data_IF_320529859623
#
_entry.id   IF_320529859623
#
_cell.length_a   1.000
_cell.length_b   1.000
_cell.length_c   1.000
_cell.angle_alpha   90.00
_cell.angle_beta   90.00
_cell.angle_gamma   90.00
#
_symmetry.space_group_name_H-M   'P 1'
#
loop_
_entity.id
_entity.type
_entity.pdbx_description
1 polymer ?
#
# COMPACT_ATOMS: atom_id res chain seq x y z
N UNK A 1 8.63 -5.91 -29.75
CA UNK A 1 8.98 -6.13 -27.98
C UNK A 1 10.54 -4.74 -27.88
N UNK A 2 10.01 -3.79 -27.56
CA UNK A 2 11.21 -2.80 -27.42
C UNK A 2 11.68 -3.04 -26.08
N UNK A 3 12.96 -3.08 -25.69
CA UNK A 3 13.41 -3.14 -24.58
C UNK A 3 13.16 -2.58 -23.45
N UNK A 4 12.94 -2.19 -22.22
CA UNK A 4 12.47 -1.65 -21.79
C UNK A 4 13.17 -0.63 -21.03
N UNK A 5 14.29 -0.72 -20.92
CA UNK A 5 15.82 0.40 -20.82
C UNK A 5 16.37 1.42 -21.92
N UNK A 6 15.44 1.05 -22.91
CA UNK A 6 15.46 2.29 -24.03
C UNK A 6 14.24 3.40 -24.00
N UNK A 7 13.54 3.15 -22.87
CA UNK A 7 12.17 3.98 -22.48
C UNK A 7 12.60 5.23 -21.48
N UNK A 8 12.26 6.15 -21.44
CA UNK A 8 12.65 6.81 -20.55
C UNK A 8 12.30 6.45 -18.78
N UNK A 9 12.52 6.52 -17.98
CA UNK A 9 12.28 6.60 -16.87
C UNK A 9 11.62 7.37 -16.33
N UNK A 10 10.12 6.67 -15.29
CA UNK A 10 8.76 7.49 -14.81
C UNK A 10 8.83 7.42 -13.81
N UNK A 11 8.80 8.36 -12.92
CA UNK A 11 9.00 7.94 -11.58
C UNK A 11 7.86 9.00 -11.05
N UNK A 12 6.56 8.36 -10.59
CA UNK A 12 5.28 8.85 -10.30
C UNK A 12 5.65 8.90 -8.95
N UNK A 13 4.76 10.34 -8.41
CA UNK A 13 4.39 9.82 -7.07
C UNK A 13 2.62 10.61 -6.98
N UNK A 14 2.23 9.55 -6.29
CA UNK A 14 0.51 9.72 -6.39
C UNK A 14 0.53 11.23 -6.01
N UNK A 15 -0.70 11.49 -6.17
CA UNK A 15 -1.70 12.79 -5.95
C UNK A 15 -3.18 12.22 -5.33
N UNK A 16 -3.44 12.60 -4.50
CA UNK A 16 -5.19 12.63 -3.75
C UNK A 16 -5.29 11.09 -3.91
N UNK A 17 -4.98 10.09 -3.45
CA UNK A 17 -5.51 8.96 -2.75
C UNK A 17 -5.32 8.34 -1.34
N UNK A 18 -6.01 8.49 -0.41
CA UNK A 18 -6.12 7.98 0.83
C UNK A 18 -5.54 6.63 1.17
N UNK A 19 -4.60 6.08 0.90
CA UNK A 19 -3.89 5.04 1.43
C UNK A 19 -4.04 4.19 2.73
N UNK A 20 -5.25 3.85 2.92
CA UNK A 20 -5.38 2.80 4.10
C UNK A 20 -4.36 1.84 4.35
N UNK A 21 -3.52 2.09 5.59
CA UNK A 21 -2.78 0.83 6.19
C UNK A 21 -3.74 0.24 6.55
N UNK A 22 -3.86 -0.73 6.46
CA UNK A 22 -3.65 -2.10 7.12
C UNK A 22 -2.80 -3.41 7.37
N UNK A 23 -2.34 -3.14 8.66
CA UNK A 23 -1.48 -4.18 9.15
C UNK A 23 -2.28 -5.43 8.81
N UNK A 24 -2.33 -6.41 7.91
CA UNK A 24 -2.84 -7.77 8.69
C UNK A 24 -2.15 -8.64 9.55
N UNK A 25 -2.08 -8.85 10.93
CA UNK A 25 -1.39 -9.35 11.69
C UNK A 25 -1.33 -10.52 11.32
N UNK A 26 -0.31 -11.30 10.47
CA UNK A 26 0.08 -12.75 10.65
C UNK A 26 0.92 -13.04 11.19
N UNK A 27 0.69 -13.28 12.52
CA UNK A 27 1.19 -14.11 14.25
C UNK A 27 2.16 -14.66 13.64
N UNK A 28 3.24 -14.85 12.96
CA UNK A 28 4.42 -16.12 12.53
C UNK A 28 4.90 -16.26 13.96
N UNK A 29 4.57 -17.51 14.44
CA UNK A 29 5.53 -18.33 15.53
C UNK A 29 6.51 -18.76 15.18
N UNK A 30 7.72 -17.80 15.27
CA UNK A 30 9.28 -18.26 15.35
C UNK A 30 9.22 -20.40 15.87
N UNK A 31 10.52 -20.76 15.72
CA UNK A 31 10.71 -21.81 15.39
C UNK A 31 10.91 -22.22 17.60
N UNK A 32 11.67 -20.87 18.09
CA UNK A 32 11.56 -20.58 19.50
C UNK A 32 10.02 -20.71 20.03
N UNK A 33 8.87 -20.50 19.47
CA UNK A 33 7.72 -19.96 19.72
C UNK A 33 7.48 -18.34 20.38
N UNK A 34 8.26 -17.35 19.65
CA UNK A 34 8.10 -16.41 19.79
C UNK A 34 7.28 -15.50 18.66
N UNK A 35 6.15 -15.18 19.15
CA UNK A 35 5.18 -14.33 18.24
C UNK A 35 6.06 -12.98 16.87
N UNK A 36 6.06 -12.96 16.12
CA UNK A 36 6.92 -12.10 15.65
C UNK A 36 5.50 -11.22 14.50
N UNK A 37 5.69 -10.17 14.64
CA UNK A 37 4.55 -9.20 14.14
C UNK A 37 4.99 -8.76 12.41
N UNK A 38 4.11 -8.89 11.25
CA UNK A 38 4.65 -8.22 10.08
C UNK A 38 3.61 -6.95 9.89
N UNK A 39 4.60 -6.15 9.27
CA UNK A 39 3.46 -4.97 9.10
C UNK A 39 3.57 -4.84 7.97
N UNK A 40 2.63 -4.49 7.10
CA UNK A 40 2.19 -4.53 5.98
C UNK A 40 1.41 -2.72 5.56
N UNK A 41 1.80 -2.21 3.78
CA UNK A 41 1.48 -0.92 3.81
C UNK A 41 0.00 -1.47 2.39
N UNK A 42 -0.90 -1.46 2.85
CA UNK A 42 -2.11 -1.38 1.71
C UNK A 42 -2.73 0.16 1.29
N UNK A 43 -3.10 0.43 0.23
CA UNK A 43 -3.56 1.32 -0.52
C UNK A 43 -3.41 1.70 -2.15
N UNK A 44 -3.66 2.93 -2.84
CA UNK A 44 -3.30 3.24 -3.98
C UNK A 44 -1.42 3.48 -4.27
N UNK A 45 -1.30 2.70 -4.86
CA UNK A 45 0.35 2.44 -5.33
C UNK A 45 0.43 3.44 -6.45
N UNK A 46 -0.88 3.74 -7.86
CA UNK A 46 -0.90 4.23 -8.88
C UNK A 46 -2.47 4.87 -8.74
N UNK A 47 -1.98 5.86 -9.76
CA UNK A 47 -3.58 6.95 -9.85
C UNK A 47 -3.82 6.95 -11.43
N UNK A 48 -5.33 6.95 -11.83
CA UNK A 48 -5.05 6.92 -13.12
C UNK A 48 -6.00 8.43 -13.40
N UNK A 49 -6.00 8.84 -14.80
CA UNK A 49 -6.97 9.46 -15.44
C UNK A 49 -6.56 10.75 -14.70
N UNK A 50 -5.93 11.16 -14.01
CA UNK A 50 -5.62 12.78 -13.02
C UNK A 50 -4.66 13.16 -13.50
N UNK A 51 -3.87 14.30 -13.67
CA UNK A 51 -2.64 14.64 -13.62
C UNK A 51 -1.49 15.07 -12.38
N UNK A 52 -0.91 14.32 -12.36
CA UNK A 52 -0.17 14.12 -11.19
C UNK A 52 1.05 15.18 -11.00
N UNK A 53 1.70 15.51 -9.78
CA UNK A 53 2.52 16.87 -9.68
C UNK A 53 3.96 16.69 -10.53
N UNK A 54 3.98 15.47 -11.36
CA UNK A 54 5.40 15.62 -12.72
C UNK A 54 4.40 15.98 -13.96
N UNK A 55 3.25 16.41 -13.34
CA UNK A 55 2.05 17.36 -14.71
C UNK A 55 2.09 15.92 -15.62
N UNK A 56 1.48 14.83 -15.52
CA UNK A 56 1.79 13.51 -16.60
C UNK A 56 0.55 12.94 -16.56
N UNK A 57 -0.54 12.56 -17.19
CA UNK A 57 -1.98 11.74 -16.91
C UNK A 57 -1.82 10.40 -17.07
N UNK A 58 -1.51 9.45 -16.67
CA UNK A 58 -1.91 8.08 -16.89
C UNK A 58 -3.03 7.32 -17.25
N UNK A 59 -3.45 7.04 -18.47
CA UNK A 59 -4.47 6.86 -18.97
C UNK A 59 -4.80 5.07 -18.33
N UNK A 60 -6.12 4.76 -17.89
CA UNK A 60 -6.44 3.78 -17.38
C UNK A 60 -5.91 2.44 -18.00
N UNK A 61 -6.21 2.46 -19.46
CA UNK A 61 -5.97 1.47 -20.28
C UNK A 61 -4.28 0.81 -19.98
N UNK A 62 -3.48 2.01 -19.65
CA UNK A 62 -2.00 1.84 -19.25
C UNK A 62 -1.64 1.13 -18.26
N UNK A 63 -2.59 1.82 -16.90
CA UNK A 63 -2.26 1.73 -15.87
C UNK A 63 -3.24 -0.36 -15.90
N UNK A 64 -4.07 -0.48 -16.18
CA UNK A 64 -4.67 -1.65 -16.56
C UNK A 64 -3.52 -2.57 -16.95
N UNK A 65 -2.69 -2.46 -18.26
CA UNK A 65 -2.23 -3.60 -18.61
C UNK A 65 -0.61 -3.54 -17.95
N UNK A 66 -0.07 -2.32 -17.01
CA UNK A 66 0.72 -2.44 -16.34
C UNK A 66 0.81 -2.94 -15.10
N UNK A 67 -0.30 -3.03 -14.56
CA UNK A 67 -0.74 -3.67 -13.12
C UNK A 67 -1.34 -4.90 -13.37
N UNK A 68 -1.47 -6.05 -14.18
CA UNK A 68 -1.60 -7.08 -14.93
C UNK A 68 -0.51 -7.57 -15.08
N UNK A 69 0.76 -6.55 -16.06
CA UNK A 69 1.86 -7.30 -15.93
C UNK A 69 3.00 -7.72 -14.95
N UNK A 70 2.24 -6.72 -13.84
CA UNK A 70 2.82 -6.87 -12.37
C UNK A 70 2.12 -7.91 -11.64
N UNK A 71 1.40 -7.96 -11.65
CA UNK A 71 0.42 -9.51 -11.01
C UNK A 71 1.03 -10.41 -11.48
N UNK A 72 1.44 -10.84 -13.16
CA UNK A 72 1.97 -11.51 -13.69
C UNK A 72 3.54 -12.11 -13.04
N UNK A 73 4.39 -10.83 -12.66
CA UNK A 73 5.66 -10.82 -11.43
C UNK A 73 5.06 -11.70 -10.45
N UNK A 74 4.37 -10.59 -9.65
CA UNK A 74 3.89 -11.31 -8.26
C UNK A 74 3.87 -12.83 -7.87
N UNK A 75 2.83 -13.04 -9.07
CA UNK A 75 2.38 -14.92 -9.48
C UNK A 75 3.60 -15.48 -9.39
N UNK A 76 4.88 -15.72 -10.41
CA UNK A 76 5.48 -15.74 -10.97
C UNK A 76 6.92 -16.28 -9.49
N UNK A 77 7.15 -14.95 -8.92
CA UNK A 77 8.19 -14.69 -8.05
C UNK A 77 7.72 -15.06 -6.78
N UNK A 78 6.59 -14.93 -6.48
CA UNK A 78 5.97 -14.69 -4.96
C UNK A 78 5.96 -13.66 -4.28
N UNK A 79 6.38 -12.34 -5.29
CA UNK A 79 6.28 -10.61 -4.47
C UNK A 79 7.36 -10.20 -5.65
N UNK A 80 7.05 -8.78 -5.67
CA UNK A 80 7.97 -7.77 -6.28
C UNK A 80 8.31 -7.60 -5.15
N UNK A 81 10.02 -6.78 -4.96
CA UNK A 81 11.17 -6.17 -4.08
C UNK A 81 10.57 -4.82 -4.68
N UNK A 82 11.03 -4.29 -3.60
CA UNK A 82 10.34 -2.34 -3.40
C UNK A 82 11.55 -1.79 -2.33
N UNK A 83 12.41 -0.91 -2.87
CA UNK A 83 13.28 -0.03 -1.83
C UNK A 83 12.77 1.16 -1.20
N UNK A 84 13.25 1.28 -0.04
CA UNK A 84 13.26 2.65 0.51
C UNK A 84 13.98 3.75 -0.47
N UNK A 85 13.14 4.88 -0.56
CA UNK A 85 13.49 6.00 -1.10
C UNK A 85 13.48 5.59 -2.93
N UNK A 86 14.19 6.72 -3.38
CA UNK A 86 13.18 6.54 -4.94
C UNK A 86 14.63 7.02 -6.06
N UNK A 87 15.34 5.87 -6.23
CA UNK A 87 16.65 6.15 -7.29
C UNK A 87 16.41 6.06 -8.67
N UNK A 88 17.17 6.87 -9.13
CA UNK A 88 17.00 7.10 -10.23
C UNK A 88 17.40 5.93 -11.37
N UNK A 89 17.16 4.51 -11.43
CA UNK A 89 17.73 3.61 -11.58
C UNK A 89 16.66 2.57 -11.96
N UNK A 90 16.21 1.62 -13.15
CA UNK A 90 15.24 1.07 -13.34
C UNK A 90 15.71 -0.70 -12.12
N UNK A 91 17.22 -0.95 -12.09
CA UNK A 91 17.34 -1.69 -11.95
C UNK A 91 17.18 -1.59 -10.02
N UNK A 92 16.69 -2.71 -9.56
CA UNK A 92 16.12 -3.16 -7.98
C UNK A 92 17.50 -3.24 -7.27
N UNK A 93 18.00 -2.04 -6.09
CA UNK A 93 19.13 -2.69 -5.14
C UNK A 93 18.86 -3.50 -4.06
N UNK A 94 19.40 -4.67 -4.43
CA UNK A 94 18.99 -5.17 -3.05
C UNK A 94 19.45 -5.01 -1.45
N UNK A 95 20.05 -3.50 -1.67
CA UNK A 95 20.39 -3.04 0.05
C UNK A 95 19.85 -2.22 0.25
N UNK A 96 19.07 -1.59 -0.31
CA UNK A 96 18.01 -0.52 -0.42
C UNK A 96 16.60 -1.43 -0.33
N UNK A 97 16.44 -2.76 0.00
CA UNK A 97 15.07 -3.21 -0.06
C UNK A 97 14.60 -3.11 1.04
N UNK A 98 13.38 -2.38 1.51
CA UNK A 98 12.71 -2.57 2.32
C UNK A 98 11.24 -3.07 2.39
N UNK A 99 10.62 -4.02 1.34
CA UNK A 99 9.15 -4.50 1.38
C UNK A 99 9.13 -4.99 0.13
N UNK A 100 8.25 -5.93 0.17
CA UNK A 100 8.03 -7.17 -0.71
C UNK A 100 6.52 -6.89 -0.91
N UNK A 101 6.37 -6.22 -2.40
CA UNK A 101 4.52 -6.09 -3.12
C UNK A 101 4.36 -7.46 -3.25
N UNK A 102 3.10 -7.89 -2.49
CA UNK A 102 2.42 -9.16 -2.12
C UNK A 102 1.17 -8.96 -3.35
N UNK A 103 0.89 -8.37 -3.51
CA UNK A 103 -0.33 -7.87 -4.35
C UNK A 103 -0.92 -6.62 -4.82
N UNK A 104 -1.62 -6.29 -6.25
CA UNK A 104 -1.94 -5.69 -6.46
C UNK A 104 -3.10 -5.57 -7.64
N UNK A 105 -4.13 -4.85 -8.03
CA UNK A 105 -5.53 -5.30 -9.11
C UNK A 105 -5.74 -3.66 -8.52
N UNK A 106 -6.28 -3.73 -10.10
CA UNK A 106 -7.47 -2.40 -10.61
C UNK A 106 -8.51 -2.19 -9.58
N UNK A 107 -8.75 -1.03 -9.08
CA UNK A 107 -10.01 -0.20 -8.20
C UNK A 107 -10.03 1.16 -8.78
N UNK A 108 -11.29 0.89 -9.85
CA UNK A 108 -11.74 2.03 -10.50
C UNK A 108 -10.69 2.49 -11.55
N UNK A 109 -9.82 3.43 -11.53
CA UNK A 109 -9.20 4.22 -12.41
C UNK A 109 -7.64 3.73 -11.27
N UNK A 110 -7.52 3.53 -10.40
CA UNK A 110 -6.22 3.44 -9.74
C UNK A 110 -6.24 1.86 -9.67
N UNK A 111 -4.64 1.70 -9.52
CA UNK A 111 -3.71 0.60 -9.18
C UNK A 111 -3.70 0.45 -7.27
N UNK A 112 -4.57 -0.53 -6.77
CA UNK A 112 -4.04 -0.93 -5.51
C UNK A 112 -3.37 -1.76 -4.97
N UNK A 113 -2.76 -1.56 -3.68
CA UNK A 113 -2.39 -2.90 -3.84
C UNK A 113 -1.84 -3.23 -2.42
N UNK A 114 -1.19 -4.19 -2.28
CA UNK A 114 -0.40 -4.22 -0.84
C UNK A 114 1.08 -5.08 -0.85
N UNK A 115 1.63 -4.37 0.57
CA UNK A 115 3.19 -4.26 0.33
C UNK A 115 3.39 -4.87 1.85
N UNK A 116 4.55 -6.46 2.06
CA UNK A 116 4.67 -6.51 3.30
C UNK A 116 6.17 -5.89 3.96
N UNK A 117 6.24 -5.30 4.78
CA UNK A 117 7.60 -4.88 5.09
C UNK A 117 8.79 -5.95 5.69
N UNK A 118 9.74 -5.70 5.10
CA UNK A 118 10.79 -6.57 5.27
C UNK A 118 11.90 -6.30 6.29
N UNK A 119 11.03 -6.22 7.65
CA UNK A 119 11.70 -6.22 9.31
C UNK A 119 13.01 -6.42 9.52
N UNK A 120 13.42 -7.70 8.72
CA UNK A 120 15.03 -8.38 8.78
C UNK A 120 15.95 -7.19 8.02
N UNK A 121 15.69 -6.64 6.90
CA UNK A 121 16.87 -5.49 6.04
C UNK A 121 16.86 -4.57 7.06
N UNK A 122 17.67 -3.98 6.52
CA UNK A 122 18.34 -2.18 7.25
C UNK A 122 17.21 -1.23 6.94
N UNK A 123 17.01 -1.11 5.62
CA UNK A 123 16.03 -0.15 5.20
C UNK A 123 14.54 -0.42 5.66
N UNK A 124 13.87 -2.05 5.82
CA UNK A 124 12.83 -2.60 6.44
C UNK A 124 12.34 -2.17 7.84
N UNK A 125 14.12 -2.06 8.27
CA UNK A 125 13.77 -1.53 10.11
C UNK A 125 13.72 -0.38 10.03
N UNK A 126 14.04 0.92 8.88
CA UNK A 126 13.83 2.11 9.09
C UNK A 126 12.63 2.08 9.03
N UNK A 127 11.55 1.47 7.68
CA UNK A 127 10.73 1.72 7.70
C UNK A 127 9.94 1.46 8.79
N UNK A 128 9.94 0.35 9.51
CA UNK A 128 8.93 -0.50 10.82
C UNK A 128 9.14 0.93 11.66
N UNK A 129 10.58 1.14 12.42
CA UNK A 129 10.78 2.22 13.30
C UNK A 129 9.93 3.59 12.95
N UNK A 130 9.78 4.33 11.92
CA UNK A 130 8.83 5.34 11.32
C UNK A 130 8.17 4.91 10.85
N UNK A 131 7.13 4.04 10.87
CA UNK A 131 5.90 3.73 10.98
C UNK A 131 5.46 3.24 12.80
N UNK A 132 6.00 2.61 13.04
CA UNK A 132 5.96 2.91 14.70
C UNK A 132 6.31 4.11 15.57
N UNK A 133 6.66 5.42 15.07
CA UNK A 133 6.90 6.01 15.93
C UNK A 133 5.68 7.35 15.19
N UNK A 134 4.50 6.57 14.58
CA UNK A 134 3.29 7.39 13.25
C UNK A 134 3.99 8.52 12.71
N UNK A 135 4.92 8.20 11.91
CA UNK A 135 5.66 8.75 10.67
C UNK A 135 4.97 8.36 9.38
N UNK A 136 3.89 9.39 8.42
CA UNK A 136 3.41 9.56 7.33
C UNK A 136 4.45 8.83 6.48
N UNK A 137 4.26 7.50 5.76
CA UNK A 137 5.22 7.27 4.89
C UNK A 137 4.40 7.54 3.07
N UNK A 138 4.91 7.97 2.23
CA UNK A 138 4.24 7.45 0.80
C UNK A 138 4.62 6.78 -0.12
N UNK A 139 4.08 6.62 -1.16
CA UNK A 139 4.64 5.56 -2.39
C UNK A 139 4.58 6.08 -3.45
N UNK A 140 5.37 5.37 -4.04
CA UNK A 140 6.26 6.27 -5.87
C UNK A 140 6.08 5.17 -6.18
N UNK A 141 5.27 5.01 -7.76
CA UNK A 141 5.56 3.83 -8.79
C UNK A 141 6.82 4.29 -9.36
N UNK A 142 7.76 3.46 -10.08
CA UNK A 142 9.05 3.21 -10.49
C UNK A 142 8.59 2.49 -11.60
N UNK A 143 8.64 3.17 -12.66
CA UNK A 143 8.65 2.52 -14.55
C UNK A 143 8.93 3.11 -15.54
N UNK A 144 9.33 2.88 -16.77
CA UNK A 144 9.27 3.67 -17.90
C UNK A 144 7.89 3.48 -18.82
N UNK A 145 8.18 4.38 -19.45
CA UNK A 145 6.60 5.04 -20.64
C UNK A 145 7.07 6.18 -21.32
N UNK A 146 6.65 6.69 -22.49
CA UNK A 146 6.62 7.49 -22.93
C UNK A 146 5.35 8.21 -22.67
N UNK A 147 6.33 10.22 -22.73
CA UNK A 147 5.29 10.97 -22.38
C UNK A 147 4.86 11.86 -24.04
N UNK A 148 3.46 12.11 -23.91
CA UNK A 148 3.26 13.00 -25.04
C UNK A 148 3.67 14.56 -24.62
N UNK A 149 3.99 14.88 -25.25
CA UNK A 149 4.73 16.70 -24.97
C UNK A 149 3.10 17.47 -25.04
N UNK A 150 2.19 17.04 -25.68
CA UNK A 150 0.96 18.07 -25.82
C UNK A 150 0.25 17.71 -24.64
N UNK A 151 -0.40 16.35 -24.68
CA UNK A 151 -1.19 15.92 -23.68
C UNK A 151 -0.95 16.12 -22.39
N UNK A 152 0.11 15.48 -22.05
CA UNK A 152 1.04 14.87 -21.04
C UNK A 152 0.42 13.79 -20.76
N UNK A 153 0.34 13.21 -21.88
CA UNK A 153 -0.53 11.57 -22.06
C UNK A 153 1.10 10.54 -21.70
N UNK A 154 1.00 9.61 -20.61
CA UNK A 154 1.55 8.45 -20.30
C UNK A 154 0.96 7.29 -21.34
N UNK A 155 1.98 6.71 -22.26
CA UNK A 155 2.17 5.33 -23.24
C UNK A 155 2.90 4.66 -22.97
N UNK A 156 3.02 3.28 -23.24
CA UNK A 156 3.78 2.09 -23.22
C UNK A 156 4.66 1.88 -21.86
N UNK A 157 3.81 2.15 -20.80
CA UNK A 157 3.99 2.21 -19.58
C UNK A 157 3.90 0.80 -18.66
N UNK A 158 5.50 0.86 -18.28
CA UNK A 158 5.25 -0.54 -17.42
C UNK A 158 5.86 -0.55 -16.43
N UNK A 159 5.68 -0.91 -15.05
CA UNK A 159 5.64 -0.50 -13.90
C UNK A 159 6.95 -1.66 -13.40
N UNK A 160 7.92 -1.18 -13.07
CA UNK A 160 9.24 -2.07 -12.39
C UNK A 160 9.39 -2.64 -11.14
N UNK A 161 8.59 -1.39 -10.05
CA UNK A 161 8.11 -1.10 -8.38
C UNK A 161 7.44 -0.20 -8.16
N UNK A 162 7.08 -0.30 -7.11
CA UNK A 162 6.46 0.66 -6.04
C UNK A 162 7.75 0.72 -5.01
N UNK A 163 8.11 1.85 -4.90
CA UNK A 163 9.11 2.20 -3.23
C UNK A 163 8.00 2.90 -2.60
N UNK A 164 8.90 2.96 -1.36
CA UNK A 164 8.52 3.77 0.08
C UNK A 164 9.40 5.26 0.14
N UNK A 165 8.98 6.10 -0.19
CA UNK A 165 9.08 7.49 -0.12
C UNK A 165 8.79 8.49 1.47
N UNK A 166 9.65 9.55 1.60
CA UNK A 166 9.49 9.75 2.93
C UNK A 166 8.25 11.34 3.03
N UNK A 167 8.60 11.25 1.31
CA UNK A 167 7.63 13.03 1.04
C UNK A 167 7.06 12.51 -0.55
N UNK A 168 5.96 11.87 -0.49
CA UNK A 168 5.60 12.06 -1.38
C UNK A 168 4.75 13.14 -2.05
N UNK A 169 5.52 13.22 -3.50
CA UNK A 169 5.12 14.79 -4.05
C UNK A 169 3.63 14.57 -4.17
N UNK A 170 2.80 14.00 -3.70
CA UNK A 170 1.71 14.22 -3.88
C UNK A 170 1.04 14.20 -2.37
N UNK A 171 -0.13 15.10 -2.44
CA UNK A 171 -0.49 15.45 -0.90
C UNK A 171 -1.52 14.19 -0.60
N UNK A 172 -1.68 13.44 -1.03
CA UNK A 172 -3.25 12.25 -0.45
C UNK A 172 -2.11 11.07 0.10
N UNK A 173 -1.30 10.99 -0.76
CA UNK A 173 -0.62 9.15 -0.85
C UNK A 173 0.26 8.90 0.27
N UNK A 174 -0.41 9.52 1.41
CA UNK A 174 -0.03 9.19 2.94
C UNK A 174 -0.88 7.95 3.48
N UNK A 175 -0.23 6.82 3.40
CA UNK A 175 -0.84 5.53 3.83
C UNK A 175 -0.83 6.03 5.00
N UNK A 176 -2.37 5.12 5.96
CA UNK A 176 -2.50 6.15 7.36
C UNK A 176 -2.18 4.64 8.31
N UNK A 177 -1.07 4.66 9.35
CA UNK A 177 -0.40 3.43 9.90
C UNK A 177 -1.97 2.97 10.47
N UNK A 178 -2.36 1.61 10.70
CA UNK A 178 -3.60 1.12 11.25
C UNK A 178 -2.64 0.55 12.50
N UNK A 179 -2.55 1.08 13.74
CA UNK A 179 -2.26 0.10 14.64
C UNK A 179 -3.31 -0.71 15.48
N UNK A 180 -2.53 -2.29 15.08
CA UNK A 180 -3.18 -3.21 15.18
C UNK A 180 -3.30 -3.90 16.57
N UNK A 181 -2.88 -3.31 17.62
CA UNK A 181 -3.04 -3.30 18.48
C UNK A 181 -4.58 -3.77 20.03
N UNK A 182 -5.40 -2.13 18.60
CA UNK A 182 -6.20 -1.72 19.29
C UNK A 182 -7.38 -2.54 18.81
N UNK A 183 -7.46 -3.24 17.79
CA UNK A 183 -8.78 -3.94 17.09
C UNK A 183 -8.59 -5.04 17.45
N UNK A 184 -7.54 -5.97 17.40
CA UNK A 184 -7.66 -8.08 17.63
C UNK A 184 -8.30 -8.19 18.87
N UNK A 185 -8.22 -7.02 20.28
CA UNK A 185 -8.86 -7.55 21.14
C UNK A 185 -10.23 -7.18 21.57
N UNK A 186 -10.56 -6.29 21.35
CA UNK A 186 -12.11 -5.71 21.11
C UNK A 186 -12.99 -5.30 20.30
N UNK A 187 -12.39 -5.42 19.16
CA UNK A 187 -13.19 -5.04 17.62
C UNK A 187 -13.72 -6.62 17.55
N UNK A 188 -12.27 -7.76 16.94
CA UNK A 188 -12.96 -8.89 16.75
C UNK A 188 -13.70 -9.76 17.71
N UNK A 189 -13.71 -9.23 19.00
CA UNK A 189 -14.67 -9.76 19.96
C UNK A 189 -16.46 -8.80 20.08
N UNK A 190 -16.09 -7.54 19.50
CA UNK A 190 -17.33 -6.60 19.17
C UNK A 190 -17.70 -7.36 18.24
N UNK A 191 -17.01 -7.53 17.36
CA UNK A 191 -18.18 -8.22 15.98
C UNK A 191 -18.11 -9.84 15.74
N UNK A 192 -17.59 -10.23 16.67
CA UNK A 192 -18.29 -11.58 16.85
C UNK A 192 -19.04 -12.02 17.67
N UNK A 193 -19.19 -10.99 19.13
CA UNK A 193 -20.88 -10.77 19.34
C UNK A 193 -21.95 -10.29 18.40
N UNK A 194 -21.32 -9.30 17.54
CA UNK A 194 -22.69 -8.71 16.61
C UNK A 194 -23.13 -9.83 15.37
N UNK A 195 -22.48 -10.29 15.01
CA UNK A 195 -22.98 -11.96 14.53
C UNK A 195 -23.57 -12.46 15.03
N UNK A 196 -23.02 -12.87 16.24
CA UNK A 196 -23.85 -13.82 17.42
C UNK A 196 -25.19 -13.77 17.06
N UNK A 197 -25.25 -12.12 17.84
CA UNK A 197 -26.44 -11.26 18.27
C UNK A 197 -27.49 -11.24 17.01
N UNK A 198 -27.04 -11.17 15.97
CA UNK A 198 -27.41 -10.97 14.54
C UNK A 198 -28.44 -12.52 14.38
N UNK A 199 -27.50 -13.56 14.37
CA UNK A 199 -27.68 -14.89 13.74
C UNK A 199 -28.81 -15.48 15.02
N UNK A 200 -28.92 -14.71 15.98
CA UNK A 200 -29.87 -15.80 17.25
C UNK A 200 -30.99 -14.30 17.33
N UNK A 201 -31.32 -13.28 17.00
CA UNK A 201 -31.90 -12.14 16.80
C UNK A 201 -32.51 -11.97 17.88
N UNK A 202 -31.24 -11.10 18.69
CA UNK A 202 -31.12 -10.96 20.15
C UNK A 202 -31.83 -9.62 20.59
N UNK A 203 -32.80 -9.31 21.03
CA UNK A 203 -32.79 -8.22 21.88
C UNK A 203 -31.53 -7.15 22.50
N UNK A 204 -29.86 -7.40 22.71
CA UNK A 204 -29.03 -6.80 23.07
C UNK A 204 -28.66 -6.21 21.95
N UNK A 205 -29.07 -5.72 20.59
CA UNK A 205 -28.86 -5.44 19.68
C UNK A 205 -28.27 -4.11 19.75
N UNK A 206 -28.98 -3.22 21.08
CA UNK A 206 -29.49 -2.11 20.77
C UNK A 206 -27.77 -1.56 21.72
N UNK A 207 -27.41 -2.57 22.95
CA UNK A 207 -26.65 -2.29 23.35
C UNK A 207 -25.38 -2.49 23.13
N UNK A 208 -25.21 -3.49 22.32
CA UNK A 208 -24.12 -4.03 21.35
C UNK A 208 -24.06 -2.76 20.51
N UNK A 209 -24.74 -1.98 20.06
CA UNK A 209 -24.55 -1.01 18.78
C UNK A 209 -23.95 0.84 19.84
N UNK A 210 -24.44 0.55 20.93
CA UNK A 210 -23.83 1.51 21.99
C UNK A 210 -22.42 1.12 22.71
N UNK A 211 -22.15 0.33 22.47
CA UNK A 211 -20.68 -0.39 22.68
C UNK A 211 -19.30 -0.19 21.38
N UNK A 212 -20.27 -0.68 20.11
CA UNK A 212 -19.71 0.19 19.03
C UNK A 212 -19.29 1.14 18.80
N UNK A 213 -20.47 1.86 19.18
CA UNK A 213 -20.29 3.78 18.62
C UNK A 213 -19.56 4.48 20.37
N UNK A 214 -19.36 4.00 21.37
CA UNK A 214 -18.66 4.25 22.42
C UNK A 214 -17.28 4.04 22.30
N UNK A 215 -16.75 2.83 21.03
CA UNK A 215 -15.74 2.71 21.39
C UNK A 215 -15.12 3.24 19.75
N UNK A 216 -15.63 3.37 18.60
CA UNK A 216 -15.35 4.30 17.71
C UNK A 216 -15.45 5.65 18.63
N UNK A 217 -15.83 6.08 19.59
CA UNK A 217 -16.07 7.30 19.55
C UNK A 217 -14.54 7.65 20.68
N UNK A 218 -14.15 6.49 21.43
CA UNK A 218 -12.67 6.30 22.33
C UNK A 218 -11.97 6.42 21.41
N UNK A 219 -11.74 6.63 19.71
CA UNK A 219 -11.07 6.54 18.49
C UNK A 219 -10.51 8.06 18.81
N UNK A 220 -9.78 8.69 19.27
CA UNK A 220 -9.46 10.01 19.20
C UNK A 220 -8.98 10.51 18.01
N UNK A 221 -9.96 10.80 17.37
CA UNK A 221 -9.69 11.47 15.65
C UNK A 221 -9.23 12.75 16.05
N UNK A 222 -8.52 13.58 17.01
CA UNK A 222 -7.36 14.53 16.82
C UNK A 222 -7.13 15.03 15.11
N UNK A 223 -7.84 15.83 14.80
CA UNK A 223 -7.24 17.02 13.27
C UNK A 223 -6.27 17.13 13.68
#
# INVERSE_FOLDING_TARGET
MGNILDKPILQEYISGGQAHLVSDPTETVDENGNKKKHWYLDGIFIQGEVENLNGRIYPRSEINRAVENLQEQIKLHGGVLGELDHPDTLVINVHNVSHLITDIRMDGNDGVGRMKILSNTPSGKIVEGLLSDGVPLGVSSRGSGNVDSYTSEVSDFDIVTIDIVATPSAQDARPTPIYEKLMYGKGKQLLSNAADCIANNDKHVQALNDDIVSWIKSWNWRK
#
